data_IF_261246119619
#
_entry.id   IF_261246119619
#
_cell.length_a   1.000
_cell.length_b   1.000
_cell.length_c   1.000
_cell.angle_alpha   90.00
_cell.angle_beta   90.00
_cell.angle_gamma   90.00
#
_symmetry.space_group_name_H-M   'P 1'
#
loop_
_entity.id
_entity.type
_entity.pdbx_description
1 polymer ?
#
# COMPACT_ATOMS: atom_id res chain seq x y z
N UNK A 1 -44.39 -48.30 -2.77
CA UNK A 1 -43.50 -48.10 -3.90
C UNK A 1 -42.46 -46.94 -4.06
N UNK A 2 -41.52 -46.56 -4.17
CA UNK A 2 -40.77 -44.89 -4.30
C UNK A 2 -40.50 -44.95 -5.46
N UNK A 3 -40.10 -44.14 -6.65
CA UNK A 3 -39.44 -43.83 -7.92
C UNK A 3 -37.73 -43.27 -7.10
N UNK A 4 -36.76 -43.31 -7.80
CA UNK A 4 -35.91 -42.29 -8.07
C UNK A 4 -35.72 -41.18 -8.42
N UNK A 5 -34.50 -40.70 -8.07
CA UNK A 5 -33.98 -39.64 -9.21
C UNK A 5 -32.96 -39.00 -8.19
N UNK A 6 -31.65 -39.59 -8.60
CA UNK A 6 -30.31 -39.33 -8.57
C UNK A 6 -30.40 -37.90 -9.36
N UNK A 7 -29.81 -36.81 -8.87
CA UNK A 7 -29.34 -35.68 -9.82
C UNK A 7 -28.58 -34.81 -9.11
N UNK A 8 -27.17 -34.84 -8.74
CA UNK A 8 -26.23 -34.18 -8.24
C UNK A 8 -26.38 -32.51 -9.54
N UNK A 9 -26.79 -31.24 -8.42
CA UNK A 9 -26.63 -30.00 -9.04
C UNK A 9 -25.93 -29.08 -8.04
N UNK A 10 -25.16 -29.36 -7.84
CA UNK A 10 -23.64 -28.53 -6.85
C UNK A 10 -23.99 -27.33 -7.52
N UNK A 11 -24.60 -25.98 -7.00
CA UNK A 11 -24.82 -24.92 -7.71
C UNK A 11 -23.46 -24.52 -8.51
N UNK A 12 -23.38 -23.80 -9.87
CA UNK A 12 -22.25 -23.22 -10.16
C UNK A 12 -21.75 -22.13 -9.80
N UNK A 13 -20.06 -22.64 -9.13
CA UNK A 13 -19.34 -21.75 -8.63
C UNK A 13 -18.72 -21.17 -9.63
N UNK A 14 -18.23 -19.54 -9.32
CA UNK A 14 -18.24 -18.50 -10.02
C UNK A 14 -16.99 -18.73 -11.02
N UNK A 15 -17.30 -18.65 -12.50
CA UNK A 15 -16.05 -18.59 -13.52
C UNK A 15 -16.03 -17.33 -14.15
N UNK A 16 -15.20 -16.42 -13.59
CA UNK A 16 -14.10 -15.48 -14.29
C UNK A 16 -12.77 -15.39 -13.36
N UNK A 17 -11.85 -15.85 -13.88
CA UNK A 17 -10.55 -15.36 -13.26
C UNK A 17 -10.26 -13.85 -14.35
N UNK A 18 -10.91 -13.06 -13.58
CA UNK A 18 -10.85 -11.61 -13.81
C UNK A 18 -9.51 -11.17 -13.24
N UNK A 19 -8.35 -10.92 -14.09
CA UNK A 19 -7.09 -10.76 -13.37
C UNK A 19 -6.87 -9.55 -13.12
N UNK A 20 -8.03 -9.11 -11.91
CA UNK A 20 -7.81 -7.55 -10.95
C UNK A 20 -6.66 -7.02 -11.25
N UNK A 21 -6.77 -5.62 -12.20
CA UNK A 21 -5.42 -4.92 -12.43
C UNK A 21 -5.24 -5.03 -10.92
N UNK A 22 -3.50 -5.43 -11.20
CA UNK A 22 -2.55 -4.60 -10.09
C UNK A 22 -2.67 -3.25 -9.57
N UNK A 23 -3.58 -3.09 -8.72
CA UNK A 23 -3.45 -1.31 -8.30
C UNK A 23 -2.05 -1.75 -7.68
N UNK A 24 -1.06 -0.50 -7.95
CA UNK A 24 -0.15 -0.38 -7.70
C UNK A 24 -0.67 0.82 -6.35
N UNK A 25 -0.99 -0.38 -4.73
CA UNK A 25 -1.41 0.57 -3.96
C UNK A 25 0.00 1.10 -3.03
N UNK A 26 0.11 2.59 -3.54
CA UNK A 26 1.10 3.14 -2.89
C UNK A 26 0.32 3.13 -1.96
N UNK A 27 1.02 2.15 -1.12
CA UNK A 27 0.43 2.01 0.44
C UNK A 27 0.88 3.55 0.88
N UNK A 28 0.02 4.45 1.58
CA UNK A 28 0.40 5.42 1.84
C UNK A 28 1.00 5.66 3.38
N UNK A 29 2.34 5.47 3.15
CA UNK A 29 3.05 4.92 4.34
C UNK A 29 3.14 6.40 5.72
N UNK A 30 2.29 6.74 5.20
CA UNK A 30 2.63 8.61 6.13
C UNK A 30 1.19 9.21 5.55
N UNK A 31 0.56 9.48 6.90
CA UNK A 31 -0.53 10.94 6.42
C UNK A 31 0.09 11.72 6.62
N UNK A 32 -0.31 12.21 5.58
CA UNK A 32 -0.39 14.52 5.99
C UNK A 32 -0.37 14.81 7.11
N UNK A 33 1.11 15.29 7.45
CA UNK A 33 1.34 15.92 8.66
C UNK A 33 2.33 14.99 9.47
N UNK A 34 2.14 13.45 8.82
CA UNK A 34 3.15 12.58 9.32
C UNK A 34 4.44 12.83 9.41
N UNK A 35 5.21 12.56 10.72
CA UNK A 35 6.78 12.55 10.34
C UNK A 35 7.28 11.33 11.41
N UNK A 36 8.06 11.09 10.87
CA UNK A 36 9.15 9.81 11.12
C UNK A 36 10.43 10.24 11.53
N UNK A 37 11.36 9.81 12.38
CA UNK A 37 12.43 10.00 12.42
C UNK A 37 12.87 8.75 12.34
N UNK A 38 14.42 9.21 11.88
CA UNK A 38 15.43 8.06 11.14
C UNK A 38 16.41 8.29 11.73
N UNK A 39 17.09 7.41 12.57
CA UNK A 39 18.56 7.70 12.90
C UNK A 39 19.28 6.91 12.17
N UNK A 40 20.61 7.63 11.94
CA UNK A 40 21.40 7.38 10.63
C UNK A 40 22.90 7.73 11.12
N UNK A 41 23.90 6.71 11.51
CA UNK A 41 24.92 7.28 11.87
C UNK A 41 25.23 8.31 12.86
N UNK A 42 24.14 8.06 13.89
CA UNK A 42 24.32 9.04 15.11
C UNK A 42 23.46 10.48 14.69
N UNK A 43 23.04 10.75 13.57
CA UNK A 43 22.19 11.72 13.39
C UNK A 43 20.80 11.35 12.85
N UNK A 44 19.94 12.01 13.67
CA UNK A 44 18.29 12.35 13.99
C UNK A 44 18.11 13.20 12.85
N UNK A 45 17.34 12.16 11.63
CA UNK A 45 16.94 12.57 9.92
C UNK A 45 15.11 12.84 10.36
N UNK A 46 14.55 13.57 10.13
CA UNK A 46 13.01 13.60 10.76
C UNK A 46 12.58 13.81 8.86
N UNK A 47 12.09 12.98 8.62
CA UNK A 47 10.72 12.44 7.57
C UNK A 47 9.78 13.09 7.47
N UNK A 48 9.18 14.03 6.93
CA UNK A 48 7.63 15.09 7.09
C UNK A 48 6.89 14.67 5.78
N UNK A 49 5.68 13.94 5.81
CA UNK A 49 5.15 14.06 4.49
C UNK A 49 3.84 15.15 5.04
N UNK A 50 4.23 15.89 3.30
CA UNK A 50 3.37 17.45 3.56
C UNK A 50 2.42 17.16 2.36
N UNK A 51 1.93 16.14 1.86
CA UNK A 51 0.81 16.12 0.98
C UNK A 51 1.13 15.68 -0.18
N UNK A 52 0.70 15.99 -1.43
CA UNK A 52 0.53 15.54 -2.87
C UNK A 52 0.19 16.30 -3.77
N UNK A 53 0.76 16.20 -5.07
CA UNK A 53 0.71 17.02 -6.28
C UNK A 53 0.38 15.83 -7.31
N UNK A 54 -1.09 15.82 -7.34
CA UNK A 54 -1.68 14.72 -8.04
C UNK A 54 -0.66 13.13 -7.98
N UNK A 55 -0.49 12.62 -8.57
CA UNK A 55 0.34 11.16 -8.43
C UNK A 55 1.62 11.20 -7.38
N UNK A 56 2.08 12.38 -7.28
CA UNK A 56 3.50 12.51 -6.59
C UNK A 56 3.23 12.82 -5.49
N UNK A 57 4.01 12.71 -4.51
CA UNK A 57 3.84 12.62 -3.35
C UNK A 57 5.29 14.05 -2.87
N UNK A 58 4.68 14.53 -1.77
CA UNK A 58 5.54 15.81 -1.13
C UNK A 58 6.34 15.32 -0.06
N UNK A 59 7.41 15.12 0.05
CA UNK A 59 8.42 15.38 1.48
C UNK A 59 9.19 17.01 1.61
N UNK A 60 9.60 16.70 3.32
CA UNK A 60 10.59 17.38 3.63
C UNK A 60 11.62 16.97 4.99
N UNK A 61 12.41 16.59 4.65
CA UNK A 61 14.13 16.11 4.95
C UNK A 61 14.19 17.12 5.88
N UNK A 62 14.49 17.06 7.45
CA UNK A 62 15.19 17.28 7.85
C UNK A 62 16.12 17.02 8.60
N UNK A 63 17.77 17.72 8.15
CA UNK A 63 18.72 16.79 8.85
C UNK A 63 19.70 18.06 9.39
N UNK A 64 20.62 17.45 10.23
CA UNK A 64 21.86 18.83 10.75
C UNK A 64 22.80 18.89 9.57
N UNK A 65 23.13 20.21 9.99
CA UNK A 65 24.02 20.60 9.05
C UNK A 65 25.47 19.50 8.55
N UNK A 66 25.84 19.77 7.40
CA UNK A 66 26.90 18.22 7.02
C UNK A 66 26.15 17.39 6.79
N UNK A 67 25.43 17.03 6.77
CA UNK A 67 24.57 15.62 6.02
C UNK A 67 24.75 15.49 4.68
N UNK A 68 25.30 14.35 4.44
CA UNK A 68 25.68 14.16 3.02
C UNK A 68 24.49 13.00 2.41
N UNK A 69 23.89 13.09 1.35
CA UNK A 69 23.07 12.08 1.13
C UNK A 69 23.76 11.91 -0.26
N UNK A 70 24.09 10.44 0.16
CA UNK A 70 24.78 9.64 -1.15
C UNK A 70 24.19 8.34 -1.53
#
# INVERSE_FOLDING_TARGET
MKPTANESSEPPQPVTTGKSPVFCRCVDWYSEGEARIVEHSGMRIVVRYVGRKGRRGRIVIEAPDGTTFR
#
